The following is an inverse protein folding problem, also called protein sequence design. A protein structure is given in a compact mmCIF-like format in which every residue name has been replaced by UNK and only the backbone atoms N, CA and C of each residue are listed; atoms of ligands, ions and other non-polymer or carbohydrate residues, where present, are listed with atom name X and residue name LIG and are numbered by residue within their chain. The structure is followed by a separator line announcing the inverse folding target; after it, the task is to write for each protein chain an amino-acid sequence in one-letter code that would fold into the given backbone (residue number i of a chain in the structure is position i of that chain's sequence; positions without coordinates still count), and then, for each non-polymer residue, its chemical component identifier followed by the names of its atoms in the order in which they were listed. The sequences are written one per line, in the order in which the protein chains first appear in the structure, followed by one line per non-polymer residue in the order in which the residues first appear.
data_IF_518041674539
#
_entry.id   IF_518041674539
#
_cell.length_a   1.000
_cell.length_b   1.000
_cell.length_c   1.000
_cell.angle_alpha   90.00
_cell.angle_beta   90.00
_cell.angle_gamma   90.00
#
_symmetry.space_group_name_H-M   'P 1'
#
loop_
_entity.id
_entity.type
_entity.pdbx_description
1 polymer ?
#
# COMPACT_ATOMS: atom_id res chain seq x y z
N UNK A 1 -5.18 13.55 -9.09
CA UNK A 1 -5.76 12.17 -8.88
C UNK A 1 -5.11 10.69 -8.78
N UNK A 2 -4.61 10.11 -8.04
CA UNK A 2 -4.41 8.49 -7.95
C UNK A 2 -5.26 7.75 -8.46
N UNK A 3 -4.82 6.52 -9.27
CA UNK A 3 -5.57 5.54 -9.70
C UNK A 3 -4.93 4.63 -10.28
N UNK A 4 -5.41 3.08 -9.24
CA UNK A 4 -4.41 1.89 -8.99
C UNK A 4 -4.78 0.64 -9.95
N UNK A 5 -4.56 0.52 -11.27
CA UNK A 5 -5.42 0.07 -12.28
C UNK A 5 -4.56 -1.59 -12.22
N UNK A 6 -5.16 -2.65 -12.11
CA UNK A 6 -4.99 -4.18 -11.65
C UNK A 6 -5.23 -4.73 -12.90
N UNK A 7 -4.26 -5.37 -13.77
CA UNK A 7 -4.97 -6.08 -15.30
C UNK A 7 -3.49 -7.53 -14.60
N UNK A 8 -4.54 -8.63 -15.29
CA UNK A 8 -4.18 -10.18 -15.63
C UNK A 8 -3.37 -10.33 -16.78
N UNK A 9 -1.96 -9.65 -17.39
CA UNK A 9 -2.02 -10.03 -19.18
C UNK A 9 -1.55 -11.35 -19.04
N UNK A 10 -2.53 -12.33 -20.01
CA UNK A 10 -2.46 -13.81 -20.12
C UNK A 10 -0.98 -13.70 -21.22
N UNK A 11 0.10 -14.52 -20.29
CA UNK A 11 1.00 -14.70 -21.80
C UNK A 11 1.23 -16.36 -22.08
N UNK A 12 2.36 -16.07 -22.94
CA UNK A 12 2.11 -17.59 -23.47
C UNK A 12 2.66 -18.69 -22.45
N UNK A 13 3.54 -18.30 -21.49
CA UNK A 13 4.52 -18.48 -19.91
C UNK A 13 3.10 -18.61 -19.05
N UNK A 14 2.28 -18.17 -18.69
CA UNK A 14 1.15 -17.85 -17.94
C UNK A 14 -0.10 -17.73 -18.61
N UNK A 15 -0.67 -19.02 -19.54
CA UNK A 15 -1.90 -18.60 -20.28
C UNK A 15 -3.52 -18.92 -19.21
N UNK A 16 -2.95 -19.66 -17.98
CA UNK A 16 -3.96 -19.76 -17.21
C UNK A 16 -4.69 -18.92 -16.36
N UNK A 17 -3.59 -18.25 -15.88
CA UNK A 17 -4.18 -17.14 -14.73
C UNK A 17 -3.74 -15.55 -15.26
N UNK A 18 -2.64 -15.76 -16.08
CA UNK A 18 -1.88 -14.30 -16.40
C UNK A 18 -0.91 -13.64 -15.65
N UNK A 19 -0.04 -13.43 -15.85
CA UNK A 19 0.80 -12.25 -15.31
C UNK A 19 0.26 -11.05 -14.06
N UNK A 20 -0.19 -10.30 -13.03
CA UNK A 20 -0.22 -9.39 -12.65
C UNK A 20 0.15 -8.30 -12.59
N UNK A 21 0.32 -7.65 -13.40
CA UNK A 21 0.38 -5.88 -13.72
C UNK A 21 -0.57 -5.03 -13.09
N UNK A 22 0.28 -4.35 -12.23
CA UNK A 22 -0.56 -3.27 -11.44
C UNK A 22 0.37 -1.69 -12.51
N UNK A 23 -0.56 -0.61 -12.72
CA UNK A 23 -0.29 0.51 -13.36
C UNK A 23 -0.90 1.26 -11.96
N UNK A 24 -0.11 2.48 -11.89
CA UNK A 24 -0.43 4.03 -10.76
C UNK A 24 -0.59 5.23 -12.43
N UNK A 25 -1.63 5.90 -12.57
CA UNK A 25 -1.72 6.53 -13.16
C UNK A 25 -2.38 8.03 -12.07
N UNK A 26 -1.50 9.46 -12.64
CA UNK A 26 -1.76 10.59 -11.77
C UNK A 26 -2.36 11.21 -13.00
N UNK A 27 -3.56 10.85 -12.39
CA UNK A 27 -4.70 12.10 -13.39
C UNK A 27 -4.46 12.88 -12.99
N UNK A 28 -3.88 14.52 -14.08
CA UNK A 28 -4.27 15.57 -13.88
C UNK A 28 -4.88 16.41 -13.94
N UNK A 29 -6.32 15.89 -13.82
CA UNK A 29 -7.23 16.27 -14.19
C UNK A 29 -9.16 15.75 -13.75
N UNK A 30 -9.56 16.16 -14.33
CA UNK A 30 -11.10 15.54 -14.33
C UNK A 30 -10.95 14.10 -14.12
N UNK A 31 -11.88 13.11 -13.16
CA UNK A 31 -12.04 12.03 -12.86
C UNK A 31 -12.59 11.31 -14.16
N UNK A 32 -11.59 10.27 -14.36
CA UNK A 32 -11.86 9.25 -15.27
C UNK A 32 -12.93 8.82 -15.04
N UNK A 33 -14.14 8.65 -16.45
CA UNK A 33 -15.43 7.97 -16.39
C UNK A 33 -15.69 6.81 -17.21
N UNK A 34 -14.10 6.39 -17.89
CA UNK A 34 -14.17 5.54 -18.66
C UNK A 34 -12.82 4.33 -18.43
N UNK A 35 -12.70 3.63 -18.84
CA UNK A 35 -11.28 2.71 -18.88
C UNK A 35 -10.12 3.52 -20.04
N UNK A 36 -11.13 3.88 -21.33
CA UNK A 36 -10.38 4.40 -22.14
C UNK A 36 -9.86 5.60 -21.69
N UNK A 37 -10.75 6.73 -20.74
CA UNK A 37 -9.68 8.00 -20.33
C UNK A 37 -8.43 7.35 -19.70
N UNK A 38 -8.51 6.48 -18.86
CA UNK A 38 -7.69 6.16 -17.87
C UNK A 38 -6.32 5.85 -18.62
N UNK A 39 -6.01 5.29 -20.21
CA UNK A 39 -5.07 5.04 -20.94
C UNK A 39 -4.24 6.27 -21.49
N UNK A 40 -4.48 7.60 -20.99
CA UNK A 40 -4.27 8.78 -22.06
C UNK A 40 -3.29 9.15 -20.88
N UNK A 41 -2.89 8.85 -19.51
CA UNK A 41 -2.28 9.65 -18.96
C UNK A 41 -0.97 8.58 -18.85
N UNK A 42 0.01 9.23 -18.30
CA UNK A 42 1.42 8.47 -18.42
C UNK A 42 1.52 7.61 -17.17
N UNK A 43 1.51 6.51 -17.72
CA UNK A 43 1.35 5.17 -16.37
C UNK A 43 2.59 4.62 -16.16
N UNK A 44 3.39 4.55 -14.49
CA UNK A 44 4.11 3.95 -14.65
C UNK A 44 3.27 2.32 -13.44
N UNK A 45 4.59 1.63 -13.57
CA UNK A 45 4.61 0.71 -12.70
C UNK A 45 4.50 0.92 -11.26
N UNK A 46 4.02 0.22 -10.89
CA UNK A 46 3.44 0.08 -9.15
C UNK A 46 4.89 -0.56 -8.54
N UNK A 47 5.20 0.29 -7.82
CA UNK A 47 6.88 -0.27 -6.88
C UNK A 47 6.70 -1.09 -5.78
N UNK A 48 7.04 -2.73 -6.30
CA UNK A 48 6.40 -3.78 -5.22
C UNK A 48 6.97 -3.88 -3.77
N UNK A 49 6.25 -3.75 -2.62
CA UNK A 49 7.09 -4.12 -1.56
C UNK A 49 6.83 -5.38 -1.05
N UNK A 50 7.45 -6.16 -1.58
CA UNK A 50 7.90 -7.62 -1.09
C UNK A 50 8.20 -8.33 0.36
N UNK A 51 7.33 -8.43 0.83
CA UNK A 51 7.47 -9.24 2.20
C UNK A 51 6.80 -10.67 2.67
N UNK A 52 5.71 -10.88 2.16
CA UNK A 52 5.38 -11.60 2.62
C UNK A 52 5.23 -12.90 1.40
N UNK A 53 5.65 -12.62 0.01
CA UNK A 53 5.60 -13.56 -0.97
C UNK A 53 7.00 -13.20 -1.86
N UNK A 54 7.63 -14.21 -2.27
CA UNK A 54 8.43 -13.91 -3.18
C UNK A 54 8.23 -14.19 -4.46
N UNK A 55 7.24 -14.52 -4.83
CA UNK A 55 6.29 -14.98 -6.20
C UNK A 55 5.86 -13.25 -6.53
N UNK A 56 5.68 -12.61 -5.76
CA UNK A 56 5.25 -11.34 -6.12
C UNK A 56 4.15 -10.74 -5.82
N UNK A 57 3.15 -10.24 -6.33
CA UNK A 57 1.73 -9.53 -6.10
C UNK A 57 0.53 -9.79 -6.62
N UNK A 58 -0.30 -10.33 -5.93
CA UNK A 58 -1.82 -10.85 -7.18
C UNK A 58 -3.27 -10.29 -5.82
N UNK A 59 -4.18 -11.15 -6.40
CA UNK A 59 -5.57 -10.56 -5.92
C UNK A 59 -6.31 -11.67 -5.67
N UNK A 60 -7.98 -11.89 -5.40
CA UNK A 60 -8.76 -12.69 -5.26
C UNK A 60 -8.73 -13.93 -4.44
N UNK A 61 -7.44 -13.62 -3.33
CA UNK A 61 -7.83 -14.58 -1.93
C UNK A 61 -7.17 -14.06 -0.80
N UNK A 62 -7.11 -14.68 0.18
CA UNK A 62 -6.84 -14.39 1.45
C UNK A 62 -5.47 -14.84 1.94
N UNK A 63 -4.12 -13.87 0.98
CA UNK A 63 -3.35 -14.93 1.37
C UNK A 63 -2.02 -13.58 0.85
N UNK A 64 -1.11 -14.01 1.12
CA UNK A 64 0.54 -13.08 0.79
C UNK A 64 0.75 -12.64 -0.37
N UNK A 65 0.39 -13.13 -1.74
CA UNK A 65 0.67 -11.98 -2.35
C UNK A 65 -0.28 -10.77 -2.93
N UNK A 66 -1.70 -10.89 -2.28
CA UNK A 66 -2.87 -10.21 -2.24
C UNK A 66 -2.47 -9.21 -1.12
N UNK A 67 -1.92 -9.55 0.26
CA UNK A 67 -1.34 -8.46 1.35
C UNK A 67 0.17 -7.44 1.05
N UNK A 68 1.10 -8.35 -0.05
CA UNK A 68 2.20 -7.59 -0.62
C UNK A 68 1.48 -6.46 -1.39
N UNK A 69 0.88 -6.69 -2.24
CA UNK A 69 -0.37 -6.19 -3.01
C UNK A 69 -1.11 -5.06 -2.57
N UNK A 70 -1.30 -4.89 -1.04
CA UNK A 70 -2.27 -4.07 -0.35
C UNK A 70 -1.28 -2.89 0.29
N UNK A 71 -0.26 -3.50 0.46
CA UNK A 71 1.00 -3.00 1.10
C UNK A 71 1.63 -2.61 0.09
N UNK A 72 1.71 -2.04 -1.31
CA UNK A 72 2.40 -2.00 -1.80
C UNK A 72 1.53 0.01 -2.68
N UNK A 73 0.26 -0.54 -2.89
CA UNK A 73 -0.87 0.09 -3.17
C UNK A 73 -0.72 1.22 -1.60
N UNK A 74 -0.44 1.31 -0.77
CA UNK A 74 -0.74 1.90 0.75
C UNK A 74 0.35 2.77 0.74
N UNK A 75 1.85 1.93 0.51
CA UNK A 75 3.07 2.71 0.70
C UNK A 75 3.11 3.70 -0.85
N UNK A 76 2.60 3.51 -1.84
CA UNK A 76 2.63 4.12 -2.66
C UNK A 76 1.73 5.61 -2.30
N UNK A 77 0.08 5.37 -2.09
CA UNK A 77 -0.82 6.40 -1.48
C UNK A 77 0.23 6.79 -0.24
N UNK A 78 0.34 6.94 0.86
CA UNK A 78 0.99 7.73 1.67
C UNK A 78 2.40 8.24 1.22
N UNK A 79 2.80 7.78 0.08
CA UNK A 79 4.53 8.43 -0.07
C UNK A 79 5.18 7.31 0.82
N UNK A 80 5.40 6.24 1.56
CA UNK A 80 6.27 5.54 2.20
C UNK A 80 6.95 4.76 1.26
N UNK A 81 8.27 4.68 1.19
CA UNK A 81 8.91 4.16 0.29
C UNK A 81 9.03 2.38 0.87
N UNK A 82 9.03 1.52 -0.20
CA UNK A 82 9.67 0.41 0.19
C UNK A 82 10.41 -0.42 1.41
N UNK A 83 11.59 0.19 1.23
CA UNK A 83 12.35 0.85 2.61
C UNK A 83 12.05 0.94 3.78
N UNK A 84 11.32 1.93 4.06
CA UNK A 84 10.25 2.71 5.13
C UNK A 84 9.22 1.46 5.41
N UNK A 85 8.46 1.21 4.88
CA UNK A 85 7.34 0.09 5.12
C UNK A 85 8.47 -0.86 5.51
N UNK A 86 9.54 -1.88 4.86
CA UNK A 86 10.12 -2.72 5.48
C UNK A 86 10.64 -2.87 6.61
N UNK A 87 11.38 -2.03 7.19
CA UNK A 87 11.67 -1.28 8.26
C UNK A 87 10.85 -1.13 9.58
N UNK A 88 9.83 -0.73 9.06
CA UNK A 88 8.19 -0.52 10.19
C UNK A 88 7.89 -1.68 10.71
N UNK A 89 8.29 -2.47 9.09
CA UNK A 89 7.63 -4.12 9.66
C UNK A 89 8.56 -5.09 10.42
N UNK A 90 9.86 -4.88 10.30
CA UNK A 90 10.61 -5.72 11.08
C UNK A 90 11.21 -5.19 12.11
N UNK A 91 11.06 -3.80 12.50
CA UNK A 91 11.35 -3.32 13.69
C UNK A 91 10.65 -2.76 14.25
N UNK A 92 10.58 -2.55 15.97
CA UNK A 92 9.54 -1.54 17.04
C UNK A 92 10.67 -0.53 17.37
N UNK A 93 11.51 -0.60 17.02
CA UNK A 93 12.35 0.63 16.90
C UNK A 93 12.43 1.63 16.11
N UNK A 94 11.19 1.06 14.77
CA UNK A 94 11.56 2.02 13.74
C UNK A 94 10.16 3.05 13.80
N UNK A 95 10.49 4.12 12.87
CA UNK A 95 9.21 4.89 12.74
C UNK A 95 7.88 3.77 11.99
N UNK A 96 6.56 4.78 12.57
CA UNK A 96 6.10 3.52 11.80
C UNK A 96 5.37 3.93 10.77
N UNK A 97 4.05 3.12 10.23
CA UNK A 97 4.17 3.18 8.63
C UNK A 97 2.61 2.95 8.46
N UNK A 98 2.22 3.91 7.81
CA UNK A 98 0.55 3.73 7.71
C UNK A 98 0.04 2.37 6.68
N UNK A 99 0.84 2.48 5.59
CA UNK A 99 1.06 1.38 5.12
C UNK A 99 1.36 -0.08 5.66
N UNK A 100 1.88 -0.60 6.21
CA UNK A 100 2.23 -1.88 6.96
C UNK A 100 0.94 -1.80 8.24
N UNK A 101 0.40 -0.72 8.97
CA UNK A 101 -0.79 -0.45 9.95
C UNK A 101 -1.87 -0.96 9.41
N UNK A 102 -2.26 -0.93 8.19
CA UNK A 102 -3.65 -0.98 7.23
C UNK A 102 -3.60 -1.83 6.65
N UNK A 103 -2.64 -2.29 5.54
CA UNK A 103 -2.34 -3.29 4.17
C UNK A 103 -3.22 -4.64 4.86
N UNK A 104 -3.24 -5.08 5.94
CA UNK A 104 -4.42 -6.62 5.97
C UNK A 104 -5.98 -6.49 5.69
N UNK A 105 -6.01 -4.83 6.31
CA UNK A 105 -7.64 -4.14 6.16
C UNK A 105 -8.28 -4.15 5.09
N UNK A 106 -6.96 -3.46 4.09
CA UNK A 106 -7.11 -2.78 2.85
C UNK A 106 -7.44 -4.47 2.08
N UNK A 107 -6.28 -5.17 2.46
CA UNK A 107 -6.80 -6.49 1.43
C UNK A 107 -7.87 -7.29 1.64
N UNK A 108 -7.98 -7.29 2.68
CA UNK A 108 -9.74 -7.89 3.11
C UNK A 108 -10.95 -6.90 2.50
N UNK A 109 -11.38 -5.59 2.41
CA UNK A 109 -11.88 -5.40 1.88
C UNK A 109 -11.87 -5.19 0.34
N UNK A 110 -10.86 -4.75 -0.09
CA UNK A 110 -10.84 -4.44 -1.96
C UNK A 110 -10.11 -5.79 -2.80
N UNK A 111 -9.02 -6.18 -2.31
CA UNK A 111 -8.67 -7.21 -2.80
C UNK A 111 -8.48 -8.82 -2.59
N UNK A 112 -8.86 -9.37 -1.36
CA UNK A 112 -8.86 -10.80 -1.21
C UNK A 112 -10.42 -11.55 -1.70
N UNK A 113 -11.40 -10.64 -1.95
CA UNK A 113 -12.39 -11.06 -3.07
C UNK A 113 -12.58 -10.68 -4.39
N UNK A 114 -11.62 -9.65 -4.88
CA UNK A 114 -11.18 -9.53 -6.09
C UNK A 114 -11.06 -10.19 -7.62
N UNK A 115 -12.16 -10.78 -7.82
CA UNK A 115 -11.75 -12.15 -8.56
C UNK A 115 -11.86 -11.29 -10.33
N UNK A 116 -12.03 -9.97 -11.12
CA UNK A 116 -11.99 -9.32 -12.04
C UNK A 116 -10.58 -9.52 -12.33
N UNK A 117 -10.48 -9.84 -13.67
CA UNK A 117 -8.45 -9.84 -14.53
C UNK A 117 -8.27 -8.35 -14.92
N UNK A 118 -9.33 -7.76 -14.32
CA UNK A 118 -9.35 -5.89 -14.74
C UNK A 118 -10.19 -5.50 -13.51
N UNK A 119 -9.37 -4.49 -12.30
CA UNK A 119 -9.90 -3.50 -11.53
C UNK A 119 -8.97 -1.77 -11.20
N UNK A 120 -9.87 -1.30 -10.84
CA UNK A 120 -9.69 0.08 -10.44
C UNK A 120 -9.34 0.12 -9.33
N UNK A 121 -9.01 0.88 -8.45
CA UNK A 121 -9.04 1.39 -6.67
C UNK A 121 -8.47 3.23 -7.34
N UNK A 122 -8.95 3.97 -7.09
CA UNK A 122 -9.01 5.75 -6.66
C UNK A 122 -8.76 6.11 -5.58
N UNK A 123 -7.57 7.18 -5.59
CA UNK A 123 -7.77 7.62 -4.00
C UNK A 123 -8.83 8.52 -3.73
N UNK A 124 -9.60 8.71 -4.03
CA UNK A 124 -10.73 9.20 -3.57
C UNK A 124 -11.42 8.27 -2.37
N UNK A 125 -11.69 6.69 -3.46
CA UNK A 125 -12.08 5.98 -2.49
C UNK A 125 -11.34 5.03 -1.28
N UNK A 126 -9.99 5.72 -1.58
CA UNK A 126 -9.25 5.55 -0.48
C UNK A 126 -9.19 6.18 0.92
N UNK A 127 -9.71 7.49 0.28
CA UNK A 127 -9.87 8.52 1.36
C UNK A 127 -11.10 8.39 1.88
N UNK A 128 -12.20 7.71 1.49
CA UNK A 128 -13.20 7.34 1.88
C UNK A 128 -13.61 6.11 3.08
N UNK A 129 -12.81 5.55 2.49
CA UNK A 129 -12.44 4.25 3.43
C UNK A 129 -11.38 4.61 4.67
N UNK A 130 -10.33 5.45 4.13
CA UNK A 130 -9.42 6.14 5.59
C UNK A 130 -10.69 6.24 6.31
N UNK A 131 -11.72 7.28 5.79
CA UNK A 131 -12.69 7.94 6.86
C UNK A 131 -13.43 7.42 7.67
N UNK A 132 -13.29 5.70 7.40
CA UNK A 132 -13.98 4.30 8.10
C UNK A 132 -13.82 4.32 9.92
N UNK A 133 -14.26 4.49 10.64
CA UNK A 133 -14.23 4.48 12.21
C UNK A 133 -12.93 3.75 12.86
N UNK A 134 -13.07 2.52 12.27
CA UNK A 134 -11.90 1.57 12.11
C UNK A 134 -10.95 1.42 11.82
N UNK A 135 -10.48 2.49 10.48
CA UNK A 135 -9.53 2.94 9.87
C UNK A 135 -8.92 4.16 10.61
N UNK A 136 -9.88 4.76 10.93
CA UNK A 136 -9.64 6.33 11.77
C UNK A 136 -8.91 5.97 12.83
N UNK A 137 -9.63 5.31 14.39
CA UNK A 137 -8.84 4.71 15.14
C UNK A 137 -7.43 4.19 15.18
N UNK A 138 -6.85 3.54 14.33
CA UNK A 138 -6.02 2.94 13.96
C UNK A 138 -4.67 3.50 13.52
N UNK A 139 -5.39 4.89 12.77
CA UNK A 139 -4.16 5.46 12.32
C UNK A 139 -4.01 6.82 13.17
N UNK A 140 -5.05 6.87 14.57
CA UNK A 140 -4.70 7.39 15.67
C UNK A 140 -3.92 6.82 16.37
N UNK A 141 -3.95 5.50 16.79
CA UNK A 141 -3.25 5.00 17.60
C UNK A 141 -1.62 5.28 17.07
N UNK A 142 -1.55 4.63 15.78
CA UNK A 142 -0.36 4.68 15.07
C UNK A 142 0.45 5.89 15.39
N UNK A 143 -0.34 7.42 15.22
CA UNK A 143 -0.15 8.71 15.46
C UNK A 143 0.62 8.76 17.06
N UNK A 144 -0.25 8.00 17.98
CA UNK A 144 0.29 7.80 19.35
C UNK A 144 1.55 7.18 19.54
N UNK A 145 1.85 6.42 19.01
CA UNK A 145 2.55 5.20 19.00
C UNK A 145 4.22 5.91 18.80
N UNK A 146 3.58 6.35 17.62
CA UNK A 146 5.50 6.96 16.64
C UNK A 146 5.64 8.18 17.51
N UNK A 147 4.76 9.13 17.92
CA UNK A 147 5.38 10.72 19.11
C UNK A 147 5.55 9.37 20.61
N UNK A 148 5.14 8.33 20.73
CA UNK A 148 5.50 7.86 21.87
C UNK A 148 7.36 7.40 21.52
N UNK A 149 7.54 6.76 20.59
CA UNK A 149 8.61 6.63 19.77
C UNK A 149 9.57 8.14 20.28
N UNK A 150 9.11 8.66 19.56
CA UNK A 150 9.96 10.29 19.35
C UNK A 150 10.36 10.22 20.76
N UNK A 151 9.94 10.43 21.48
CA UNK A 151 9.85 10.73 23.12
C UNK A 151 11.24 9.79 23.71
N UNK A 152 10.66 8.71 23.19
CA UNK A 152 11.49 7.49 24.22
C UNK A 152 13.52 7.91 23.00
N UNK A 153 13.70 7.98 21.83
CA UNK A 153 14.39 8.44 21.29
C UNK A 153 15.65 9.56 21.80
N UNK A 154 14.57 10.61 21.79
CA UNK A 154 14.81 11.53 22.46
C UNK A 154 15.52 11.70 23.78
N UNK A 155 15.01 10.55 24.87
CA UNK A 155 15.40 10.28 26.30
C UNK A 155 16.75 9.71 25.86
N UNK A 156 16.97 8.53 25.13
CA UNK A 156 18.02 7.54 24.74
C UNK A 156 18.92 8.40 24.37
N UNK A 157 18.74 9.93 23.67
CA UNK A 157 20.02 10.76 23.11
C UNK A 157 20.54 11.63 24.17
N UNK A 158 19.56 12.22 24.73
CA UNK A 158 20.21 13.05 26.09
C UNK A 158 21.04 12.16 27.14
N UNK A 159 20.49 10.97 27.67
CA UNK A 159 21.64 9.81 28.03
C UNK A 159 22.85 9.47 27.73
N UNK A 160 22.65 9.42 26.40
CA UNK A 160 23.94 9.37 25.43
C UNK A 160 24.83 10.70 25.37
N UNK A 161 24.05 12.26 25.45
CA UNK A 161 25.50 13.21 25.66
C UNK A 161 25.79 13.63 26.87
N UNK A 162 25.13 13.13 27.96
CA UNK A 162 25.46 13.47 28.88
C UNK A 162 26.61 12.64 29.85
N UNK A 163 27.22 11.52 29.19
CA UNK A 163 28.37 10.66 29.40
C UNK A 163 29.33 11.06 28.74
N UNK A 164 29.74 11.96 27.94
CA UNK A 164 30.68 12.37 27.50
C UNK A 164 31.13 13.66 27.79
#
# INVERSE_FOLDING_TARGET
MKVYAGHRIRTLDNPSRGEPFVGVHDVLGRPPTSVDDLVTCECRNLTVVTYHSPTGIEWGYAGSGPADLALSILADYFGETPQQVQVALRSLWSARSKAAALHQRFKEDFLAQERRDEWQIRADVIDAWLASPSNRTCLERLAEQDAELARIRELDEEERGASD
#
